data_IF_594433513148
#
_entry.id   IF_594433513148
#
_cell.length_a   1.000
_cell.length_b   1.000
_cell.length_c   1.000
_cell.angle_alpha   90.00
_cell.angle_beta   90.00
_cell.angle_gamma   90.00
#
_symmetry.space_group_name_H-M   'P 1'
#
loop_
_entity.id
_entity.type
_entity.pdbx_description
1 polymer ?
#
# COMPACT_ATOMS: atom_id res chain seq x y z
N UNK A 1 -3.29 -25.59 27.43
CA UNK A 1 -3.67 -25.10 26.98
C UNK A 1 -3.36 -24.85 25.89
N UNK A 2 -3.90 -24.43 24.80
CA UNK A 2 -3.66 -23.63 23.37
C UNK A 2 -2.90 -21.97 23.64
N UNK A 3 -1.88 -22.02 23.28
CA UNK A 3 -1.29 -20.92 23.06
C UNK A 3 -1.69 -19.91 22.23
N UNK A 4 -2.42 -18.73 22.81
CA UNK A 4 -2.95 -17.76 21.86
C UNK A 4 -2.29 -16.45 21.09
N UNK A 5 -2.25 -16.38 20.00
CA UNK A 5 -1.37 -15.00 19.24
C UNK A 5 -2.72 -13.98 18.98
N UNK A 6 -2.49 -12.82 19.29
CA UNK A 6 -3.22 -11.60 19.06
C UNK A 6 -2.08 -10.61 18.10
N UNK A 7 -3.25 -10.05 17.14
CA UNK A 7 -2.65 -9.22 16.54
C UNK A 7 -3.10 -7.59 16.58
N UNK A 8 -2.41 -6.77 16.81
CA UNK A 8 -2.93 -5.42 17.08
C UNK A 8 -2.77 -4.45 15.99
N UNK A 9 -3.50 -3.97 15.74
CA UNK A 9 -3.48 -2.88 14.81
C UNK A 9 -3.75 -1.40 15.92
N UNK A 10 -2.68 -0.71 15.81
CA UNK A 10 -2.81 1.03 16.14
C UNK A 10 -3.21 2.06 15.28
N UNK A 11 -4.20 1.92 15.01
CA UNK A 11 -4.36 3.05 13.84
C UNK A 11 -4.45 4.43 13.71
N UNK A 12 -3.53 4.57 12.75
CA UNK A 12 -2.49 6.24 13.05
C UNK A 12 -1.80 6.49 13.32
N UNK A 13 -0.64 5.20 14.41
CA UNK A 13 0.21 4.79 15.22
C UNK A 13 1.61 4.70 13.83
N UNK A 14 2.26 5.71 13.70
CA UNK A 14 3.97 6.25 13.16
C UNK A 14 4.87 6.94 14.05
N UNK A 15 5.97 6.62 13.42
CA UNK A 15 6.88 7.20 13.50
C UNK A 15 7.24 9.10 12.90
N UNK A 16 7.07 9.41 13.58
CA UNK A 16 7.13 10.82 13.16
C UNK A 16 8.19 11.51 13.76
N UNK A 17 8.35 12.99 13.13
CA UNK A 17 9.82 13.41 13.09
C UNK A 17 9.99 14.30 15.01
N UNK A 18 9.54 13.47 15.86
CA UNK A 18 9.76 13.99 17.06
C UNK A 18 9.81 15.84 17.54
N UNK A 19 9.18 15.79 16.71
CA UNK A 19 8.65 17.61 17.57
C UNK A 19 7.69 17.53 17.87
N UNK A 20 7.05 18.95 18.02
CA UNK A 20 6.10 19.61 19.01
C UNK A 20 4.35 18.76 18.49
N UNK A 21 4.51 18.48 16.98
CA UNK A 21 3.53 18.46 16.48
C UNK A 21 3.21 16.74 16.59
N UNK A 22 4.27 16.14 16.79
CA UNK A 22 4.61 14.64 16.90
C UNK A 22 3.31 14.12 17.94
N UNK A 23 2.67 14.08 18.00
CA UNK A 23 1.36 13.33 19.34
C UNK A 23 1.89 12.61 20.04
N UNK A 24 2.47 11.59 19.29
CA UNK A 24 3.14 10.16 19.58
C UNK A 24 4.53 10.06 20.57
N UNK A 25 5.00 11.21 19.90
CA UNK A 25 6.56 11.28 20.49
C UNK A 25 6.09 12.34 22.02
N UNK A 26 5.30 13.10 22.14
CA UNK A 26 5.13 13.70 23.03
C UNK A 26 4.21 13.43 24.06
N UNK A 27 3.64 12.19 24.16
CA UNK A 27 2.36 11.54 24.71
C UNK A 27 3.30 10.78 25.68
N UNK A 28 2.77 10.71 27.01
CA UNK A 28 3.31 10.19 28.09
C UNK A 28 3.36 8.11 27.84
N UNK A 29 3.52 7.58 26.92
CA UNK A 29 2.86 6.14 26.48
C UNK A 29 3.92 5.26 27.05
N UNK A 30 4.37 5.37 28.03
CA UNK A 30 5.39 4.73 28.70
C UNK A 30 5.36 2.75 28.73
N UNK A 31 4.19 2.20 28.45
CA UNK A 31 4.73 0.87 28.45
C UNK A 31 4.51 0.90 27.11
N UNK A 32 3.90 1.15 25.54
CA UNK A 32 4.51 0.89 23.96
C UNK A 32 5.89 1.16 23.85
N UNK A 33 6.40 2.50 24.58
CA UNK A 33 7.78 3.07 24.79
C UNK A 33 8.78 1.45 25.64
N UNK A 34 8.26 0.94 26.33
CA UNK A 34 9.04 -0.09 26.74
C UNK A 34 9.06 -1.08 25.89
N UNK A 35 7.91 -1.20 25.00
CA UNK A 35 8.31 -2.39 24.26
C UNK A 35 9.12 -2.35 23.32
N UNK A 36 9.54 -1.09 22.61
CA UNK A 36 11.03 -0.55 21.84
C UNK A 36 11.89 -1.05 22.35
N UNK A 37 12.39 -1.38 23.45
CA UNK A 37 13.69 -1.84 24.30
C UNK A 37 14.10 -3.11 23.91
N UNK A 38 15.07 -3.76 23.40
CA UNK A 38 15.48 -5.10 22.83
C UNK A 38 15.41 -6.30 23.88
N UNK A 39 15.36 -5.76 25.25
CA UNK A 39 15.55 -6.43 26.26
C UNK A 39 13.75 -7.11 26.55
N UNK A 40 13.17 -6.05 26.29
CA UNK A 40 11.46 -6.48 26.33
C UNK A 40 11.15 -7.10 25.34
N UNK A 41 11.34 -6.70 24.06
CA UNK A 41 10.68 -7.58 22.76
C UNK A 41 11.57 -7.12 21.51
N UNK A 42 11.74 -8.11 20.46
CA UNK A 42 11.87 -8.01 19.06
C UNK A 42 10.96 -6.82 18.59
N UNK A 43 11.32 -5.80 17.93
CA UNK A 43 10.83 -4.72 17.07
C UNK A 43 10.97 -4.58 15.86
N UNK A 44 10.59 -4.07 14.46
CA UNK A 44 10.94 -3.50 13.61
C UNK A 44 10.25 -2.77 12.86
N UNK A 45 10.93 -1.27 12.01
CA UNK A 45 9.90 -0.74 11.79
C UNK A 45 9.59 -0.79 9.99
N UNK A 46 8.54 -0.79 9.63
CA UNK A 46 7.94 -1.38 8.39
C UNK A 46 7.33 0.39 7.45
N UNK A 47 7.20 0.00 6.19
CA UNK A 47 7.41 1.38 5.27
C UNK A 47 5.43 1.16 4.90
N UNK A 48 4.93 2.15 4.86
CA UNK A 48 3.19 1.62 5.06
C UNK A 48 3.08 2.75 4.24
N UNK A 49 3.48 3.41 2.69
CA UNK A 49 2.97 4.08 2.03
C UNK A 49 3.86 4.13 0.83
N UNK A 50 3.38 4.67 -0.14
CA UNK A 50 3.61 4.83 -1.30
C UNK A 50 4.19 3.18 -2.18
N UNK A 51 4.66 3.19 -2.98
CA UNK A 51 4.49 1.85 -3.76
C UNK A 51 4.91 0.36 -2.75
N UNK A 52 5.10 0.27 -1.54
CA UNK A 52 5.17 -0.50 -0.64
C UNK A 52 4.20 -0.67 -0.09
N UNK A 53 2.93 -0.51 -0.35
CA UNK A 53 1.97 -0.64 0.12
C UNK A 53 0.79 -0.80 -1.00
N UNK A 54 1.15 -0.35 -2.65
CA UNK A 54 0.93 -0.14 -3.40
C UNK A 54 -0.13 0.81 -4.42
N UNK A 55 0.05 2.08 -3.39
CA UNK A 55 -0.13 3.36 -4.09
C UNK A 55 1.03 4.13 -4.72
N UNK A 56 0.78 4.98 -4.93
CA UNK A 56 2.13 5.67 -6.15
C UNK A 56 2.73 6.25 -4.99
N UNK A 57 4.13 6.47 -5.45
CA UNK A 57 5.23 7.14 -5.03
C UNK A 57 5.04 8.81 -4.03
N UNK A 58 5.12 8.64 -3.18
CA UNK A 58 5.23 10.20 -1.82
C UNK A 58 3.56 10.00 -1.41
N UNK A 59 2.46 8.82 -2.18
CA UNK A 59 1.21 8.97 -1.38
C UNK A 59 1.45 8.35 -0.04
N UNK A 60 1.20 8.71 0.99
CA UNK A 60 0.35 8.50 2.46
C UNK A 60 -0.50 7.37 2.05
N UNK A 61 -0.10 6.36 3.29
CA UNK A 61 -0.82 5.54 3.57
C UNK A 61 -2.22 5.81 4.10
N UNK A 62 -3.37 4.96 4.27
CA UNK A 62 -4.34 4.98 4.46
C UNK A 62 -4.89 3.78 5.45
N UNK A 63 -6.27 3.65 5.91
CA UNK A 63 -6.60 2.50 6.76
C UNK A 63 -7.17 1.08 5.95
N UNK A 64 -7.56 1.93 4.93
CA UNK A 64 -8.28 0.60 3.86
C UNK A 64 -7.17 -0.14 3.20
N UNK A 65 -6.21 0.70 2.74
CA UNK A 65 -4.88 0.11 1.80
C UNK A 65 -3.67 -0.60 2.72
N UNK A 66 -3.76 -0.07 4.16
CA UNK A 66 -2.79 -1.00 5.37
C UNK A 66 -3.60 -2.11 5.53
N UNK A 67 -5.06 -2.39 5.82
CA UNK A 67 -6.00 -3.34 5.70
C UNK A 67 -5.79 -4.50 5.44
N UNK A 68 -5.83 -4.20 4.00
CA UNK A 68 -5.65 -4.80 2.33
C UNK A 68 -4.77 -5.72 2.27
N UNK A 69 -3.22 -4.76 2.83
CA UNK A 69 -2.22 -5.14 2.55
C UNK A 69 -1.61 -6.36 3.58
N UNK A 70 -1.90 -6.11 5.28
CA UNK A 70 -2.11 -6.50 5.92
C UNK A 70 -2.72 -8.04 5.98
N UNK A 71 -3.68 -8.15 5.71
CA UNK A 71 -4.74 -9.37 5.50
C UNK A 71 -4.15 -10.14 4.24
N UNK A 72 -3.85 -9.66 3.20
CA UNK A 72 -3.29 -9.78 1.66
C UNK A 72 -1.46 -10.63 2.17
N UNK A 73 -0.88 -10.56 3.21
CA UNK A 73 0.28 -10.17 3.27
C UNK A 73 1.07 -10.44 1.77
N UNK A 74 1.09 -9.46 1.20
CA UNK A 74 1.69 -8.86 -0.07
C UNK A 74 1.02 -7.59 -0.35
N UNK A 75 2.32 -6.91 -1.14
CA UNK A 75 1.72 -5.53 -1.66
C UNK A 75 0.36 -5.88 -3.15
N UNK A 76 -0.65 -5.25 -2.29
CA UNK A 76 -2.07 -4.95 -3.05
C UNK A 76 -1.56 -3.48 -4.18
N UNK A 77 -1.32 -3.58 -5.41
CA UNK A 77 -1.41 -2.63 -5.85
C UNK A 77 -2.65 -2.05 -6.49
N UNK A 78 -3.13 -0.38 -6.13
CA UNK A 78 -4.53 0.35 -6.24
C UNK A 78 -4.47 0.41 -7.95
N UNK A 79 -5.74 0.38 -8.68
CA UNK A 79 -5.69 0.52 -10.01
C UNK A 79 -4.88 1.53 -10.54
N UNK A 80 -4.55 2.30 -10.01
CA UNK A 80 -3.89 3.62 -10.77
C UNK A 80 -2.58 3.52 -10.51
N UNK A 81 -2.08 2.51 -10.03
CA UNK A 81 -0.41 2.08 -9.74
C UNK A 81 -0.67 1.01 -10.67
N UNK A 82 -1.54 -0.08 -10.86
CA UNK A 82 -1.08 -1.13 -12.12
C UNK A 82 -1.17 -0.55 -13.18
N UNK A 83 -1.69 0.54 -12.79
CA UNK A 83 -1.96 0.94 -14.74
C UNK A 83 -0.88 1.80 -15.04
N UNK A 84 -0.01 2.73 -14.28
CA UNK A 84 1.06 3.31 -14.41
C UNK A 84 2.51 2.14 -14.37
N UNK A 85 2.31 1.16 -13.79
CA UNK A 85 3.31 0.09 -13.62
C UNK A 85 3.10 -0.68 -14.95
N UNK A 86 2.01 -1.08 -15.55
CA UNK A 86 1.94 -1.72 -17.06
C UNK A 86 2.28 -0.43 -17.98
N UNK A 87 2.01 0.40 -18.04
CA UNK A 87 2.66 1.43 -18.74
C UNK A 87 3.97 1.64 -18.84
N UNK A 88 5.06 1.78 -18.12
CA UNK A 88 5.98 1.80 -17.30
C UNK A 88 6.90 0.23 -18.20
N UNK A 89 6.59 -0.76 -17.78
CA UNK A 89 6.97 -1.74 -17.93
C UNK A 89 6.87 -2.30 -19.97
N UNK A 90 5.80 -1.83 -20.35
CA UNK A 90 5.13 -2.06 -21.47
C UNK A 90 4.36 -3.31 -21.92
N UNK A 91 3.92 -3.47 -20.15
CA UNK A 91 2.69 -4.56 -20.50
C UNK A 91 1.47 -4.25 -20.82
N UNK A 92 1.10 -3.24 -20.51
CA UNK A 92 0.10 -3.17 -21.11
C UNK A 92 -0.28 -3.50 -22.67
N UNK A 93 0.93 -2.84 -23.86
CA UNK A 93 0.56 -3.36 -24.58
C UNK A 93 0.11 -4.57 -25.08
N UNK A 94 0.51 -5.71 -23.74
CA UNK A 94 0.30 -7.28 -23.96
C UNK A 94 -1.42 -7.43 -23.08
N UNK A 95 -1.93 -6.30 -22.90
CA UNK A 95 -3.49 -6.99 -22.53
C UNK A 95 -4.62 -7.26 -23.59
N UNK A 96 -4.73 -8.54 -22.94
CA UNK A 96 -5.86 -8.92 -23.92
C UNK A 96 -7.04 -8.27 -24.33
N UNK A 97 -7.27 -7.47 -23.30
CA UNK A 97 -8.96 -6.40 -23.55
C UNK A 97 -8.65 -5.45 -24.45
N UNK A 98 -7.35 -4.69 -23.96
CA UNK A 98 -6.71 -3.90 -25.22
C UNK A 98 -6.53 -3.91 -26.44
N UNK A 99 -5.95 -4.91 -26.46
CA UNK A 99 -5.47 -5.43 -28.03
C UNK A 99 -6.39 -6.33 -28.80
N UNK A 100 -7.54 -6.63 -28.09
CA UNK A 100 -8.79 -7.18 -28.79
C UNK A 100 -9.55 -6.16 -29.17
N UNK A 101 -9.66 -4.72 -28.58
CA UNK A 101 -10.25 -3.60 -28.61
C UNK A 101 -9.86 -3.25 -29.87
N UNK A 102 -8.57 -2.71 -29.77
CA UNK A 102 -7.71 -2.37 -31.04
C UNK A 102 -8.19 -2.87 -32.43
N UNK A 103 -7.73 -4.35 -32.33
CA UNK A 103 -8.01 -5.49 -33.34
C UNK A 103 -9.66 -5.35 -33.76
N UNK A 104 -11.06 -5.10 -32.69
CA UNK A 104 -12.14 -5.34 -33.41
C UNK A 104 -11.96 -4.14 -34.41
N UNK A 105 -11.41 -2.59 -33.42
CA UNK A 105 -11.47 -1.71 -34.88
C UNK A 105 -11.02 -1.92 -35.99
N UNK A 106 -9.88 -2.26 -35.87
CA UNK A 106 -8.96 -2.63 -37.05
C UNK A 106 -9.59 -3.14 -38.23
N UNK A 107 -10.28 -4.76 -37.78
CA UNK A 107 -11.29 -5.84 -38.83
C UNK A 107 -12.11 -5.36 -38.90
N UNK A 108 -12.93 -4.46 -38.28
CA UNK A 108 -14.05 -3.63 -38.26
C UNK A 108 -14.25 -2.63 -39.00
N UNK A 109 -13.18 -2.06 -39.32
CA UNK A 109 -13.35 -0.21 -39.74
C UNK A 109 -13.79 1.04 -39.00
N UNK A 110 -13.82 1.00 -38.01
CA UNK A 110 -14.21 1.39 -36.66
C UNK A 110 -13.22 2.82 -36.25
N UNK A 111 -13.70 3.74 -35.67
CA UNK A 111 -13.07 4.51 -34.69
C UNK A 111 -12.60 3.67 -33.56
N UNK A 112 -11.74 4.34 -32.95
CA UNK A 112 -11.54 4.19 -30.97
C UNK A 112 -11.65 5.33 -31.38
N UNK A 113 -12.84 5.38 -29.66
CA UNK A 113 -12.97 6.32 -29.08
C UNK A 113 -12.48 6.31 -27.52
N UNK A 114 -11.60 7.54 -27.31
CA UNK A 114 -11.03 7.46 -25.72
C UNK A 114 -12.13 8.98 -25.18
N UNK A 115 -12.61 8.38 -23.92
CA UNK A 115 -13.13 8.95 -22.87
C UNK A 115 -12.87 8.84 -21.29
N UNK A 116 -12.59 9.52 -20.86
CA UNK A 116 -11.96 9.89 -19.47
C UNK A 116 -12.18 11.05 -18.31
#
# INVERSE_FOLDING_TARGET
MSKKVVFIIMDGWGEGKKDKADAIYQANTKYIKSLYQPENAAHAHLLTDGENVGLPDGQMGNSEVGHLNIGAGRVVYQDLVKINRAIKDGSIEQNKTITDAFQYAKTNKKKVHFLG
#
